data_IF_083795232430
#
_entry.id   IF_083795232430
#
_cell.length_a   1.000
_cell.length_b   1.000
_cell.length_c   1.000
_cell.angle_alpha   90.00
_cell.angle_beta   90.00
_cell.angle_gamma   90.00
#
_symmetry.space_group_name_H-M   'P 1'
#
loop_
_entity.id
_entity.type
_entity.pdbx_description
1 polymer ?
#
# COMPACT_ATOMS: atom_id res chain seq x y z
N UNK A 1 -6.20 26.46 11.77
CA UNK A 1 -6.74 24.93 12.85
C UNK A 1 -6.93 23.74 12.02
N UNK A 2 -5.89 23.50 11.20
CA UNK A 2 -6.38 21.39 10.98
C UNK A 2 -5.01 21.49 9.68
N UNK A 3 -3.77 21.26 10.46
CA UNK A 3 -3.16 21.00 10.04
C UNK A 3 -3.14 19.76 9.33
N UNK A 4 -2.50 19.00 8.06
CA UNK A 4 -2.74 17.59 7.08
C UNK A 4 -1.39 17.38 8.26
N UNK A 5 -2.34 16.31 9.25
CA UNK A 5 -1.29 15.70 9.76
C UNK A 5 -0.73 14.60 8.87
N UNK A 6 0.59 14.59 8.72
CA UNK A 6 1.41 13.57 7.74
C UNK A 6 0.49 11.71 8.39
N UNK A 7 -0.40 11.65 7.30
CA UNK A 7 -0.59 10.01 7.29
C UNK A 7 0.21 8.91 7.99
N UNK A 8 -0.07 8.65 9.05
CA UNK A 8 0.74 7.28 9.10
C UNK A 8 0.25 6.41 8.41
N UNK A 9 1.18 5.85 7.92
CA UNK A 9 0.92 5.02 7.12
C UNK A 9 -0.62 4.04 7.40
N UNK A 10 -1.20 3.75 6.49
CA UNK A 10 -2.37 3.76 6.91
C UNK A 10 -2.81 2.30 7.56
N UNK A 11 -3.63 1.58 8.26
CA UNK A 11 -4.36 0.40 8.34
C UNK A 11 -3.82 -0.40 7.48
N UNK A 12 -3.46 -0.23 6.46
CA UNK A 12 -3.15 -1.43 5.71
C UNK A 12 -1.31 -1.31 5.78
N UNK A 13 -0.58 -1.04 5.91
CA UNK A 13 0.84 -0.73 6.41
C UNK A 13 1.17 -0.49 4.95
N UNK A 14 2.38 -1.16 4.26
CA UNK A 14 3.20 -1.05 3.06
C UNK A 14 2.03 -1.48 2.14
N UNK A 15 1.04 -2.10 2.36
CA UNK A 15 0.11 -2.22 1.22
C UNK A 15 -0.84 -0.38 1.02
N UNK A 16 -0.19 -0.39 1.78
CA UNK A 16 -1.35 1.59 1.42
C UNK A 16 -0.85 2.15 0.30
N UNK A 17 0.35 2.42 0.24
CA UNK A 17 0.89 2.63 -1.48
C UNK A 17 1.58 1.79 -2.02
N UNK A 18 0.91 0.19 -2.26
CA UNK A 18 1.65 -0.60 -3.22
C UNK A 18 0.57 -0.32 -4.60
N UNK A 19 1.43 -0.43 -5.13
CA UNK A 19 0.62 -0.60 -6.73
C UNK A 19 -0.26 -1.77 -6.80
N UNK A 20 0.30 -3.06 -6.80
CA UNK A 20 -0.36 -3.92 -6.57
C UNK A 20 -1.48 -4.07 -5.65
N UNK A 21 -1.60 -3.11 -4.75
CA UNK A 21 -2.17 -3.38 -3.51
C UNK A 21 -3.69 -2.45 -3.69
N UNK A 22 -4.96 -3.01 -3.72
CA UNK A 22 -5.81 -2.95 -4.37
C UNK A 22 -6.94 -1.90 -2.70
N UNK A 23 -7.31 -1.09 -2.43
CA UNK A 23 -8.24 -0.75 -1.46
C UNK A 23 -9.50 -0.94 -1.77
N UNK A 24 -10.58 -1.92 -0.72
CA UNK A 24 -12.09 -2.15 -1.23
C UNK A 24 -12.70 -2.00 0.01
N UNK A 25 -13.10 -1.08 0.29
CA UNK A 25 -14.37 -0.21 1.28
C UNK A 25 -15.41 -1.24 0.67
N UNK A 26 -15.70 -1.91 2.25
CA UNK A 26 -17.07 -2.53 2.14
C UNK A 26 -18.62 -1.44 2.50
N UNK A 27 -19.24 -1.67 2.32
CA UNK A 27 -21.17 -1.11 3.12
C UNK A 27 -20.77 -0.84 4.15
N UNK A 28 -20.37 -1.65 5.35
CA UNK A 28 -20.35 -1.42 6.65
C UNK A 28 -18.75 -0.88 6.96
N UNK A 29 -18.33 0.09 6.29
CA UNK A 29 -17.18 0.83 6.34
C UNK A 29 -15.70 0.30 6.89
N UNK A 30 -16.20 -0.97 6.76
CA UNK A 30 -14.66 -2.16 6.40
C UNK A 30 -13.68 -1.89 5.27
N UNK A 31 -12.57 -1.99 5.20
CA UNK A 31 -11.59 -1.61 4.69
C UNK A 31 -10.77 -2.61 4.49
N UNK A 32 -11.06 -3.74 3.08
CA UNK A 32 -9.96 -4.43 3.00
C UNK A 32 -8.63 -4.36 1.80
N UNK A 33 -7.64 -4.53 1.86
CA UNK A 33 -6.59 -5.02 0.58
C UNK A 33 -6.86 -5.84 0.46
N UNK A 34 -6.57 -6.24 -1.03
CA UNK A 34 -6.83 -7.70 -2.33
C UNK A 34 -5.51 -6.81 -2.66
N UNK A 35 -4.61 -8.35 -2.92
CA UNK A 35 -3.10 -8.02 -3.64
C UNK A 35 -3.31 -8.82 -5.03
N UNK A 36 -3.35 -8.11 -6.15
CA UNK A 36 -3.49 -8.66 -7.11
C UNK A 36 -2.07 -9.67 -8.18
N UNK A 37 -1.43 -9.38 -6.79
CA UNK A 37 0.04 -10.08 -7.60
C UNK A 37 -0.22 -11.62 -6.98
N UNK A 38 -1.33 -11.71 -6.09
CA UNK A 38 -1.77 -13.60 -5.35
C UNK A 38 -2.32 -13.73 -6.88
N UNK A 39 -2.65 -13.05 -8.24
CA UNK A 39 -3.03 -13.90 -9.15
C UNK A 39 -2.33 -14.33 -10.56
N UNK A 40 -1.11 -14.16 -10.17
CA UNK A 40 0.14 -14.53 -11.13
C UNK A 40 1.30 -15.42 -9.98
N UNK A 41 1.01 -14.91 -8.49
CA UNK A 41 2.36 -16.01 -7.81
C UNK A 41 1.54 -16.11 -6.35
N UNK A 42 1.13 -17.24 -6.40
CA UNK A 42 0.60 -17.88 -5.70
C UNK A 42 1.31 -18.01 -3.79
N UNK A 43 2.50 -17.58 -3.82
CA UNK A 43 3.00 -17.01 -2.48
C UNK A 43 2.61 -15.75 -1.90
N UNK A 44 1.52 -14.53 -2.99
CA UNK A 44 1.38 -14.01 -2.41
C UNK A 44 -0.33 -13.92 -1.63
N UNK A 45 -0.69 -13.92 -0.52
CA UNK A 45 -2.50 -13.77 -0.35
C UNK A 45 -2.36 -13.01 -0.74
N UNK A 46 -4.37 -13.61 -1.77
CA UNK A 46 -5.33 -12.34 -1.81
C UNK A 46 -5.59 -11.60 -1.20
N UNK A 47 -5.72 -11.76 0.02
CA UNK A 47 -6.14 -10.89 1.41
C UNK A 47 -5.18 -11.03 2.11
N UNK A 48 -4.03 -9.96 2.22
CA UNK A 48 -3.09 -10.04 2.83
C UNK A 48 -3.66 -9.55 4.55
N UNK A 49 -2.84 -10.20 5.59
CA UNK A 49 -3.20 -9.96 7.10
C UNK A 49 -2.52 -8.09 7.31
N UNK A 50 -3.82 -7.47 7.26
CA UNK A 50 -3.13 -5.97 7.90
C UNK A 50 -2.97 -5.88 9.28
N UNK A 51 -1.66 -4.82 9.14
CA UNK A 51 -1.08 -3.96 8.56
C UNK A 51 0.18 -4.81 8.52
N UNK A 52 0.48 -4.32 7.03
CA UNK A 52 1.30 -5.22 6.51
C UNK A 52 2.69 -4.38 6.44
N UNK A 53 3.90 -4.97 7.09
CA UNK A 53 5.49 -4.48 7.44
C UNK A 53 5.97 -5.73 6.43
N UNK A 54 6.16 -6.31 6.10
CA UNK A 54 7.05 -6.96 5.16
C UNK A 54 5.95 -7.69 3.66
N UNK A 55 6.70 -7.44 2.64
CA UNK A 55 5.88 -7.56 1.26
C UNK A 55 7.19 -7.65 0.41
N UNK A 56 7.47 -8.60 -0.17
CA UNK A 56 8.70 -9.22 -1.15
C UNK A 56 8.32 -8.96 -2.50
N UNK A 57 7.07 -8.44 -2.54
CA UNK A 57 6.55 -8.17 -4.06
C UNK A 57 6.25 -6.19 -3.94
N UNK A 58 6.29 -5.56 -2.61
CA UNK A 58 5.90 -4.37 -2.63
C UNK A 58 6.71 -3.64 -3.30
N UNK A 59 5.73 -2.28 -4.16
CA UNK A 59 6.32 -1.70 -5.62
C UNK A 59 5.28 -0.55 -4.91
N UNK A 60 5.94 0.75 -4.71
CA UNK A 60 5.41 1.83 -4.62
C UNK A 60 4.23 2.63 -5.93
N UNK A 61 3.08 2.65 -5.45
CA UNK A 61 2.44 3.11 -6.65
C UNK A 61 3.12 5.00 -7.20
N UNK A 62 4.06 4.99 -6.29
CA UNK A 62 4.69 6.96 -6.84
C UNK A 62 5.96 6.66 -6.34
N UNK A 63 6.73 5.61 -6.42
CA UNK A 63 8.60 6.22 -6.98
C UNK A 63 8.58 6.48 -8.51
N UNK A 64 8.62 7.83 -8.73
CA UNK A 64 9.89 8.12 -9.73
C UNK A 64 10.68 7.29 -9.31
N UNK A 65 11.57 6.55 -9.82
CA UNK A 65 12.88 5.86 -9.80
C UNK A 65 13.27 7.24 -9.89
N UNK A 66 14.36 7.94 -9.16
CA UNK A 66 14.92 9.16 -9.82
C UNK A 66 14.47 10.94 -9.36
N UNK A 67 14.38 11.04 -8.87
CA UNK A 67 14.82 12.15 -8.66
C UNK A 67 16.04 12.78 -7.09
N UNK A 68 16.71 12.46 -7.50
CA UNK A 68 17.72 12.75 -6.57
C UNK A 68 18.47 14.22 -7.10
N UNK A 69 17.60 14.88 -6.63
CA UNK A 69 18.18 16.45 -8.04
C UNK A 69 18.20 17.14 -6.58
N UNK A 70 19.60 17.10 -5.09
CA UNK A 70 20.23 17.89 -4.62
C UNK A 70 20.63 18.95 -4.92
N UNK A 71 20.68 19.86 -5.37
CA UNK A 71 21.80 20.93 -5.89
C UNK A 71 20.66 22.63 -6.19
N UNK A 72 20.43 23.54 -4.97
CA UNK A 72 22.10 23.98 -4.28
C UNK A 72 21.23 24.31 -3.33
#
# INVERSE_FOLDING_TARGET
MDEPLTRPAGPAGLCATCDHARLVTSARHSTFVRCDLSATDPRFPKYPRLPVDRCEGFRPAGSPAGDQGHQR
#
